data_IF_575520085170
#
_entry.id   IF_575520085170
#
_cell.length_a   1.000
_cell.length_b   1.000
_cell.length_c   1.000
_cell.angle_alpha   90.00
_cell.angle_beta   90.00
_cell.angle_gamma   90.00
#
_symmetry.space_group_name_H-M   'P 1'
#
loop_
_entity.id
_entity.type
_entity.pdbx_description
1 polymer ?
#
# COMPACT_ATOMS: atom_id res chain seq x y z
N UNK A 1 -7.55 27.88 -26.18
CA UNK A 1 -6.08 27.17 -26.06
C UNK A 1 -6.25 26.02 -26.91
N UNK A 2 -5.33 25.15 -27.60
CA UNK A 2 -6.42 23.91 -28.41
C UNK A 2 -4.44 23.27 -28.68
N UNK A 3 -4.23 21.93 -28.34
CA UNK A 3 -3.78 20.66 -28.69
C UNK A 3 -4.34 19.94 -29.93
N UNK A 4 -3.77 20.11 -31.43
CA UNK A 4 -4.03 19.58 -32.50
C UNK A 4 -3.69 18.13 -32.75
N UNK A 5 -4.35 17.59 -33.02
CA UNK A 5 -3.80 16.07 -33.50
C UNK A 5 -3.76 15.73 -35.40
N UNK A 6 -3.23 15.60 -35.90
CA UNK A 6 -3.34 15.18 -37.67
C UNK A 6 -2.15 14.05 -38.00
N UNK A 7 -2.75 13.41 -39.03
CA UNK A 7 -2.34 12.48 -39.38
C UNK A 7 -0.91 12.88 -40.27
N UNK A 8 -0.24 11.84 -40.17
CA UNK A 8 1.10 12.22 -40.64
C UNK A 8 1.47 12.54 -41.97
N UNK A 9 1.48 13.29 -42.74
CA UNK A 9 1.64 13.38 -44.47
C UNK A 9 2.62 11.84 -44.61
N UNK A 10 4.01 11.33 -44.06
CA UNK A 10 4.62 10.36 -44.54
C UNK A 10 3.96 9.40 -44.10
N UNK A 11 3.37 8.37 -44.92
CA UNK A 11 2.33 7.18 -45.24
C UNK A 11 3.45 6.07 -44.40
N UNK A 12 4.62 6.10 -44.75
CA UNK A 12 5.83 4.76 -44.16
C UNK A 12 5.90 4.90 -42.84
N UNK A 13 5.68 6.32 -42.22
CA UNK A 13 5.67 6.47 -40.81
C UNK A 13 5.41 5.89 -39.71
N UNK A 14 6.81 5.24 -39.02
CA UNK A 14 6.42 4.50 -37.87
C UNK A 14 5.47 5.25 -36.70
N UNK A 15 5.27 6.86 -37.00
CA UNK A 15 4.60 7.98 -36.01
C UNK A 15 3.75 8.44 -36.96
N UNK A 16 2.81 7.61 -37.28
CA UNK A 16 0.90 8.16 -38.31
C UNK A 16 0.67 9.56 -37.53
N UNK A 17 0.83 10.06 -36.28
CA UNK A 17 0.53 11.06 -36.15
C UNK A 17 0.66 12.42 -35.59
N UNK A 18 0.42 13.27 -35.48
CA UNK A 18 1.40 15.09 -35.63
C UNK A 18 0.99 15.38 -34.50
N UNK A 19 0.93 16.17 -33.71
CA UNK A 19 1.04 16.84 -32.86
C UNK A 19 1.27 18.13 -32.44
N UNK A 20 0.16 18.89 -32.71
CA UNK A 20 0.77 20.61 -32.18
C UNK A 20 0.29 21.18 -30.57
N UNK A 21 1.17 21.60 -30.20
CA UNK A 21 1.35 22.07 -28.72
C UNK A 21 1.07 23.47 -28.54
N UNK A 22 0.44 24.23 -27.80
CA UNK A 22 0.14 26.10 -28.17
C UNK A 22 1.16 26.32 -26.82
N UNK A 23 2.80 26.12 -27.41
CA UNK A 23 3.43 26.60 -26.30
C UNK A 23 4.27 27.10 -26.76
N UNK A 24 5.05 28.86 -26.78
CA UNK A 24 5.39 29.86 -27.29
C UNK A 24 4.35 29.77 -29.04
N UNK A 25 6.01 29.70 -29.48
CA UNK A 25 5.24 29.84 -31.28
C UNK A 25 4.37 29.22 -31.78
N UNK A 26 4.68 27.78 -30.89
CA UNK A 26 4.08 26.14 -31.53
C UNK A 26 5.28 25.38 -31.46
N UNK A 27 5.06 24.04 -31.09
CA UNK A 27 5.91 22.81 -30.46
C UNK A 27 4.78 21.75 -31.46
N UNK A 28 5.87 21.44 -32.27
CA UNK A 28 5.51 20.29 -33.02
C UNK A 28 6.08 18.84 -32.75
N UNK A 29 5.30 17.52 -32.75
CA UNK A 29 5.65 16.15 -32.61
C UNK A 29 5.16 15.25 -33.32
N UNK A 30 5.85 14.04 -34.01
CA UNK A 30 5.13 12.81 -34.57
C UNK A 30 5.04 12.10 -33.19
N UNK A 31 4.19 11.18 -33.27
CA UNK A 31 4.10 10.03 -32.14
C UNK A 31 3.06 9.06 -32.75
N UNK A 32 2.85 7.83 -32.39
CA UNK A 32 2.15 6.78 -32.62
C UNK A 32 0.89 6.58 -32.40
N UNK A 33 0.72 6.97 -31.89
CA UNK A 33 -0.97 7.29 -31.53
C UNK A 33 -1.53 8.57 -30.96
N UNK A 34 -2.83 9.05 -31.19
CA UNK A 34 -3.70 10.12 -30.74
C UNK A 34 -3.72 10.75 -29.33
N UNK A 35 -3.28 9.62 -28.37
CA UNK A 35 -2.99 10.09 -27.31
C UNK A 35 -2.48 9.18 -26.29
N UNK A 36 -2.27 8.75 -25.22
CA UNK A 36 -1.22 8.15 -24.56
C UNK A 36 -2.29 7.40 -23.52
N UNK A 37 -2.55 5.96 -24.35
CA UNK A 37 -3.81 5.62 -23.44
C UNK A 37 -3.06 4.24 -22.17
N UNK A 38 -2.41 3.39 -23.29
CA UNK A 38 -1.98 2.13 -23.04
C UNK A 38 -0.65 2.21 -22.60
N UNK A 39 0.35 3.25 -23.28
CA UNK A 39 1.25 3.37 -23.15
C UNK A 39 2.29 4.52 -22.77
N UNK A 40 2.91 4.90 -22.50
CA UNK A 40 3.78 6.28 -22.81
C UNK A 40 4.28 6.17 -24.55
N UNK A 41 3.75 7.02 -25.12
CA UNK A 41 4.23 7.47 -26.71
C UNK A 41 5.86 8.39 -26.60
N UNK A 42 6.66 7.77 -27.81
CA UNK A 42 7.69 8.18 -28.12
C UNK A 42 7.44 9.66 -28.69
N UNK A 43 8.15 10.70 -28.66
CA UNK A 43 7.87 12.06 -29.51
C UNK A 43 8.84 12.18 -30.16
N UNK A 44 8.78 12.27 -31.34
CA UNK A 44 10.02 12.93 -32.03
C UNK A 44 9.84 14.35 -32.24
N UNK A 45 10.75 15.61 -32.27
CA UNK A 45 10.77 16.56 -32.49
C UNK A 45 10.62 16.89 -33.53
N UNK A 46 9.69 17.59 -34.36
CA UNK A 46 10.14 18.30 -35.30
C UNK A 46 9.80 19.68 -35.44
N UNK A 47 10.84 20.59 -36.45
CA UNK A 47 10.55 21.82 -36.90
C UNK A 47 8.79 22.25 -36.76
N UNK A 48 8.52 23.91 -36.54
CA UNK A 48 7.33 24.21 -36.59
C UNK A 48 6.73 24.13 -37.67
N UNK A 49 8.03 24.23 -39.04
CA UNK A 49 7.88 24.77 -40.46
C UNK A 49 7.06 23.33 -40.75
N UNK A 50 7.26 22.03 -39.98
CA UNK A 50 7.06 20.73 -41.03
C UNK A 50 5.64 20.84 -40.60
N UNK A 51 5.19 21.76 -39.80
CA UNK A 51 3.62 21.53 -39.89
C UNK A 51 3.04 21.63 -40.92
N UNK A 52 2.00 20.89 -41.48
CA UNK A 52 1.27 20.76 -42.78
C UNK A 52 0.56 22.31 -42.47
N UNK A 53 0.85 22.52 -44.17
CA UNK A 53 -0.14 23.95 -44.65
C UNK A 53 -1.85 23.56 -44.66
N UNK A 54 -1.98 22.44 -45.27
CA UNK A 54 -3.15 21.57 -44.87
C UNK A 54 -2.82 20.64 -44.37
N UNK A 55 -3.56 20.71 -42.64
CA UNK A 55 -3.13 19.35 -42.22
C UNK A 55 -4.84 18.68 -42.01
N UNK A 56 -4.88 17.34 -42.08
CA UNK A 56 -5.75 16.62 -41.98
C UNK A 56 -5.94 16.33 -40.42
N UNK A 57 -6.72 16.88 -39.53
CA UNK A 57 -6.93 17.24 -38.54
C UNK A 57 -7.78 16.03 -38.34
N UNK A 58 -7.23 14.84 -37.01
CA UNK A 58 -8.01 13.82 -36.64
C UNK A 58 -8.68 13.77 -35.20
N UNK A 59 -8.02 14.93 -34.39
CA UNK A 59 -8.71 15.24 -33.03
C UNK A 59 -7.93 17.16 -32.64
N UNK A 60 -9.15 17.67 -32.37
CA UNK A 60 -8.54 19.30 -32.04
C UNK A 60 -9.65 18.69 -30.60
N UNK A 61 -8.38 19.21 -29.41
CA UNK A 61 -8.48 19.16 -27.84
C UNK A 61 -8.35 20.47 -27.43
N UNK A 62 -9.57 20.85 -26.71
CA UNK A 62 -9.78 22.42 -25.76
C UNK A 62 -8.86 22.30 -24.68
N UNK A 63 -7.93 23.01 -24.36
CA UNK A 63 -7.09 22.91 -23.07
C UNK A 63 -7.35 23.86 -22.63
N UNK A 64 -7.74 23.26 -20.94
CA UNK A 64 -7.07 24.73 -19.94
C UNK A 64 -6.33 25.01 -19.37
N UNK A 65 -5.20 24.25 -19.71
CA UNK A 65 -4.18 24.66 -19.77
C UNK A 65 -2.72 24.06 -20.29
N UNK A 66 -2.26 24.33 -20.77
CA UNK A 66 -0.68 23.97 -21.86
C UNK A 66 0.26 24.80 -20.60
N UNK A 67 1.38 24.18 -20.23
CA UNK A 67 2.60 24.85 -19.48
C UNK A 67 3.43 23.93 -19.82
N UNK A 68 5.21 24.92 -20.00
CA UNK A 68 6.27 24.20 -19.99
C UNK A 68 6.46 24.47 -18.26
N UNK A 69 6.66 23.17 -17.26
CA UNK A 69 7.53 23.19 -15.87
C UNK A 69 8.80 22.35 -15.86
N UNK A 70 9.91 22.99 -16.00
CA UNK A 70 11.36 22.75 -15.98
C UNK A 70 11.02 21.37 -17.71
N UNK A 71 11.50 20.34 -17.24
CA UNK A 71 12.12 19.11 -18.49
C UNK A 71 10.64 18.35 -18.27
N UNK A 72 9.12 19.32 -18.38
CA UNK A 72 7.54 18.45 -19.20
C UNK A 72 7.47 19.38 -19.42
N UNK A 73 5.99 19.60 -20.18
CA UNK A 73 5.27 20.24 -21.07
C UNK A 73 3.62 19.44 -20.10
N UNK A 74 2.98 20.22 -19.32
CA UNK A 74 2.14 19.53 -18.38
C UNK A 74 0.50 20.16 -19.88
N UNK A 75 -0.19 19.39 -19.58
CA UNK A 75 -1.50 19.58 -20.59
C UNK A 75 -2.57 18.80 -20.38
N UNK A 76 -3.33 19.70 -19.63
CA UNK A 76 -4.57 19.81 -18.95
C UNK A 76 -6.13 20.20 -19.97
N UNK A 77 -6.69 18.91 -21.04
CA UNK A 77 -7.70 19.00 -21.76
C UNK A 77 -8.76 19.56 -21.12
N UNK A 78 -9.98 19.76 -20.98
CA UNK A 78 -11.33 20.33 -21.54
C UNK A 78 -12.00 19.30 -21.57
N UNK A 79 -12.00 18.24 -20.90
CA UNK A 79 -12.92 16.59 -21.06
C UNK A 79 -13.06 15.99 -19.49
N UNK A 80 -13.62 14.77 -20.00
CA UNK A 80 -14.05 14.41 -18.67
C UNK A 80 -13.16 13.01 -18.59
N UNK A 81 -12.47 12.77 -19.57
CA UNK A 81 -11.61 11.65 -19.79
C UNK A 81 -10.30 11.91 -20.24
N UNK A 82 -9.19 11.29 -20.77
CA UNK A 82 -8.15 11.63 -21.04
C UNK A 82 -7.89 12.90 -20.95
N UNK A 83 -8.10 14.32 -19.66
CA UNK A 83 -8.01 15.18 -19.27
C UNK A 83 -6.58 16.01 -18.73
N UNK A 84 -5.66 14.94 -18.28
CA UNK A 84 -4.20 15.14 -18.07
C UNK A 84 -3.52 14.39 -18.44
N UNK A 85 -2.08 14.84 -19.10
CA UNK A 85 -0.88 14.24 -19.96
C UNK A 85 0.63 15.11 -19.68
N UNK A 86 1.13 14.68 -19.73
CA UNK A 86 2.53 15.53 -19.98
C UNK A 86 3.75 15.29 -21.03
N UNK A 87 4.31 16.13 -22.05
CA UNK A 87 4.97 15.66 -22.67
C UNK A 87 6.29 15.51 -21.68
N UNK A 88 6.99 14.89 -21.78
CA UNK A 88 8.71 15.09 -21.09
C UNK A 88 9.28 14.76 -21.53
N UNK A 89 10.24 15.31 -21.67
CA UNK A 89 11.88 16.07 -21.92
C UNK A 89 12.98 14.85 -21.06
N UNK A 90 13.85 14.06 -21.79
CA UNK A 90 14.61 13.02 -20.83
C UNK A 90 15.27 12.84 -21.76
N UNK A 91 16.99 11.75 -21.05
CA UNK A 91 17.61 11.84 -21.81
C UNK A 91 17.53 9.79 -22.15
N UNK A 92 18.18 9.65 -22.75
CA UNK A 92 17.76 8.27 -23.08
C UNK A 92 19.28 8.13 -24.16
N UNK A 93 19.63 7.19 -23.35
CA UNK A 93 21.25 6.33 -24.26
C UNK A 93 21.85 7.35 -24.92
N UNK A 94 22.13 8.24 -23.82
CA UNK A 94 22.90 9.99 -24.32
C UNK A 94 22.59 10.63 -25.11
N UNK A 95 21.01 10.49 -25.27
CA UNK A 95 20.30 11.33 -26.17
C UNK A 95 19.39 11.95 -25.87
N UNK A 96 18.45 13.13 -26.23
CA UNK A 96 17.15 13.74 -25.91
C UNK A 96 16.12 13.12 -26.39
N UNK A 97 15.54 13.03 -25.83
CA UNK A 97 14.04 11.83 -26.32
C UNK A 97 12.73 12.90 -25.52
N UNK A 98 11.69 13.11 -25.67
CA UNK A 98 10.73 13.51 -25.63
C UNK A 98 9.50 12.26 -25.37
N UNK A 99 8.60 12.18 -24.39
CA UNK A 99 7.80 10.95 -24.51
C UNK A 99 6.79 11.59 -23.91
N UNK A 100 5.75 11.59 -24.25
CA UNK A 100 4.24 11.55 -23.94
C UNK A 100 3.47 10.74 -23.17
N UNK A 101 2.83 11.26 -22.06
CA UNK A 101 2.60 10.05 -20.87
C UNK A 101 1.45 10.53 -20.29
N UNK A 102 0.44 10.12 -20.16
CA UNK A 102 -0.85 10.06 -18.80
C UNK A 102 -0.32 9.68 -17.68
N UNK A 103 -0.91 9.75 -16.67
CA UNK A 103 -1.01 9.71 -14.85
C UNK A 103 -0.78 8.13 -15.30
N UNK A 104 -1.81 7.42 -15.65
CA UNK A 104 -1.58 6.02 -16.04
C UNK A 104 -0.64 5.18 -16.74
N UNK A 105 0.01 5.87 -17.82
CA UNK A 105 1.45 5.68 -18.24
C UNK A 105 2.50 6.20 -18.09
N UNK A 106 2.55 6.68 -17.49
CA UNK A 106 4.52 7.19 -16.40
C UNK A 106 4.63 5.96 -16.35
N UNK A 107 6.15 6.29 -16.82
CA UNK A 107 6.56 4.39 -16.73
C UNK A 107 7.12 4.48 -15.46
N UNK A 108 6.82 3.82 -14.34
CA UNK A 108 7.03 3.35 -13.10
C UNK A 108 8.66 2.75 -13.32
N UNK A 109 9.68 2.96 -12.53
CA UNK A 109 10.50 2.63 -12.43
C UNK A 109 10.52 0.80 -12.18
N UNK A 110 11.26 0.42 -13.10
CA UNK A 110 11.63 -1.45 -13.51
C UNK A 110 13.12 -1.47 -12.90
N UNK A 111 13.19 -1.50 -11.47
CA UNK A 111 14.05 -2.38 -11.15
C UNK A 111 14.59 -3.90 -11.65
N UNK A 112 15.44 -3.82 -12.50
CA UNK A 112 15.59 -5.51 -12.97
C UNK A 112 15.61 -6.35 -12.00
N UNK A 113 15.00 -6.66 -10.91
CA UNK A 113 15.09 -7.45 -9.34
C UNK A 113 14.03 -8.32 -9.90
N UNK A 114 14.26 -10.08 -9.74
CA UNK A 114 13.55 -11.16 -9.82
C UNK A 114 12.78 -11.15 -8.47
N UNK A 115 11.86 -11.22 -8.30
CA UNK A 115 11.01 -11.52 -6.50
C UNK A 115 11.36 -12.89 -6.87
N UNK A 116 11.63 -13.57 -5.02
CA UNK A 116 11.76 -14.65 -4.88
C UNK A 116 9.99 -15.81 -5.26
N UNK A 117 10.43 -17.26 -5.82
CA UNK A 117 9.13 -17.76 -6.33
C UNK A 117 8.94 -19.01 -4.73
N UNK A 118 10.30 -18.87 -3.68
CA UNK A 118 9.79 -19.83 -2.32
C UNK A 118 9.04 -19.22 -1.62
N UNK A 119 8.59 -20.35 -0.61
CA UNK A 119 7.20 -20.09 0.15
C UNK A 119 7.89 -19.19 1.37
N UNK A 120 7.06 -17.93 1.57
CA UNK A 120 7.13 -17.18 2.73
C UNK A 120 7.11 -18.06 4.22
N UNK A 121 8.18 -18.01 5.19
CA UNK A 121 8.34 -18.35 6.12
C UNK A 121 7.91 -20.02 6.43
N UNK A 122 8.40 -20.70 4.91
CA UNK A 122 7.79 -22.64 4.60
C UNK A 122 6.12 -22.34 5.11
N UNK A 123 5.37 -21.47 4.94
CA UNK A 123 3.97 -22.01 4.80
C UNK A 123 3.43 -22.21 3.50
N UNK A 124 2.73 -23.52 3.74
CA UNK A 124 2.26 -24.07 2.66
C UNK A 124 1.51 -23.46 1.51
N UNK A 125 0.61 -22.63 1.94
CA UNK A 125 0.02 -21.86 1.20
C UNK A 125 -0.65 -20.93 2.30
N UNK A 126 -0.87 -19.42 2.11
CA UNK A 126 -1.32 -18.40 2.59
C UNK A 126 -2.75 -17.64 2.55
N UNK A 127 -3.61 -17.74 3.10
CA UNK A 127 -4.56 -17.07 3.73
C UNK A 127 -4.68 -15.74 3.13
N UNK A 128 -5.38 -14.98 2.12
CA UNK A 128 -5.21 -13.30 2.21
C UNK A 128 -6.53 -13.15 2.13
N UNK A 129 -7.30 -12.22 3.14
CA UNK A 129 -8.44 -11.38 2.93
C UNK A 129 -7.99 -10.35 2.55
N UNK A 130 -8.90 -9.69 1.40
CA UNK A 130 -8.44 -8.81 0.41
C UNK A 130 -9.64 -7.94 0.45
N UNK A 131 -9.67 -6.46 1.23
CA UNK A 131 -10.72 -5.91 1.46
C UNK A 131 -11.81 -6.19 -0.28
N UNK A 132 -13.35 -5.71 0.48
CA UNK A 132 -14.24 -5.72 -1.08
C UNK A 132 -13.86 -4.52 -1.70
N UNK A 133 -13.83 -3.25 -1.32
CA UNK A 133 -13.40 -2.38 -2.12
C UNK A 133 -12.22 -1.61 -2.69
N UNK A 134 -11.27 -2.77 -2.60
CA UNK A 134 -10.04 -2.64 -3.05
C UNK A 134 -10.26 -3.07 -5.21
N UNK A 135 -10.26 -2.42 -5.46
CA UNK A 135 -10.50 -2.30 -6.98
C UNK A 135 -9.92 -3.30 -7.93
N UNK A 136 -8.31 -2.99 -7.68
CA UNK A 136 -7.39 -3.25 -8.12
C UNK A 136 -6.81 -3.86 -7.41
N UNK A 137 -6.93 -4.94 -6.84
CA UNK A 137 -5.76 -6.13 -5.70
C UNK A 137 -4.90 -6.68 -6.82
N UNK A 138 -3.95 -6.74 -5.71
CA UNK A 138 -2.61 -8.14 -6.30
C UNK A 138 -3.60 -9.46 -6.15
N UNK A 139 -2.93 -10.00 -7.25
CA UNK A 139 -3.60 -10.98 -7.52
C UNK A 139 -2.73 -12.30 -6.91
N UNK A 140 -1.41 -12.70 -6.63
CA UNK A 140 -0.64 -13.39 -5.86
C UNK A 140 -0.41 -14.52 -6.80
N UNK A 141 -0.22 -14.32 -8.10
CA UNK A 141 -0.60 -15.47 -9.31
C UNK A 141 0.99 -16.12 -9.03
N UNK A 142 1.64 -15.90 -8.19
CA UNK A 142 3.21 -16.04 -8.30
C UNK A 142 3.43 -16.80 -7.50
N UNK A 143 2.14 -16.92 -6.50
CA UNK A 143 2.94 -17.37 -4.53
C UNK A 143 1.88 -18.44 -4.55
N UNK A 144 2.31 -19.06 -3.58
CA UNK A 144 1.36 -19.88 -2.82
C UNK A 144 0.48 -19.37 -1.84
N UNK A 145 -0.70 -18.94 -2.32
CA UNK A 145 -1.72 -17.55 -1.36
C UNK A 145 -2.86 -18.24 -2.03
N UNK A 146 -4.02 -18.24 -0.95
CA UNK A 146 -5.50 -18.01 -1.63
C UNK A 146 -5.71 -16.71 -1.40
N UNK A 147 -6.49 -16.38 -2.16
CA UNK A 147 -7.30 -14.80 -1.58
C UNK A 147 -8.86 -14.74 -1.76
N UNK A 148 -9.13 -14.79 -0.58
CA UNK A 148 -10.64 -14.23 -0.75
C UNK A 148 -11.39 -12.98 -0.50
N UNK A 149 -12.51 -12.22 -0.67
CA UNK A 149 -12.71 -11.20 -0.88
C UNK A 149 -13.96 -11.22 0.33
N UNK A 150 -13.84 -9.84 1.22
CA UNK A 150 -14.31 -9.47 2.32
C UNK A 150 -14.33 -8.07 2.95
N UNK A 151 -15.30 -7.28 3.60
CA UNK A 151 -14.73 -5.85 3.98
C UNK A 151 -13.54 -5.79 5.30
N UNK A 152 -12.81 -5.39 4.89
CA UNK A 152 -12.29 -5.23 6.14
C UNK A 152 -11.99 -3.85 7.00
N UNK A 153 -12.07 -4.08 8.11
CA UNK A 153 -12.00 -2.84 9.33
C UNK A 153 -11.22 -1.73 9.03
N UNK A 154 -10.17 -2.13 8.76
CA UNK A 154 -8.89 -1.17 8.22
C UNK A 154 -8.12 -2.07 7.46
N UNK A 155 -7.13 -1.38 6.52
CA UNK A 155 -6.30 -1.85 5.50
C UNK A 155 -6.61 -2.67 4.10
N UNK A 156 -5.92 -2.85 3.23
CA UNK A 156 -6.72 -3.45 1.66
C UNK A 156 -6.33 -4.93 1.93
N UNK A 157 -5.53 -5.52 2.37
CA UNK A 157 -4.80 -6.84 2.49
C UNK A 157 -4.50 -7.58 3.87
N UNK A 158 -5.43 -8.63 4.67
CA UNK A 158 -5.61 -8.92 6.17
C UNK A 158 -5.26 -10.15 6.07
N UNK A 159 -4.52 -10.89 7.26
CA UNK A 159 -4.69 -11.97 7.72
C UNK A 159 -5.73 -12.46 8.98
N UNK A 160 -6.54 -13.13 8.73
CA UNK A 160 -7.31 -13.91 9.83
C UNK A 160 -7.19 -14.76 10.45
N UNK A 161 -7.42 -15.08 11.35
CA UNK A 161 -6.84 -16.08 12.75
C UNK A 161 -7.91 -16.44 13.13
N UNK A 162 -8.44 -17.51 13.35
CA UNK A 162 -10.10 -17.79 14.45
C UNK A 162 -10.69 -16.57 14.02
N UNK A 163 -11.08 -15.97 12.93
CA UNK A 163 -12.28 -15.90 11.81
C UNK A 163 -11.80 -13.85 12.65
N UNK A 164 -11.05 -13.30 13.76
CA UNK A 164 -9.87 -12.30 14.04
C UNK A 164 -8.94 -11.87 13.10
N UNK A 165 -8.70 -10.56 12.70
CA UNK A 165 -8.55 -9.75 11.99
C UNK A 165 -6.81 -9.60 12.73
N UNK A 166 -5.37 -10.54 12.61
CA UNK A 166 -4.52 -10.22 13.55
C UNK A 166 -3.24 -9.15 12.64
N UNK A 167 -3.60 -9.13 11.37
CA UNK A 167 -2.36 -8.42 10.60
C UNK A 167 -3.49 -7.87 9.44
N UNK A 168 -2.81 -6.08 9.04
CA UNK A 168 -3.21 -5.88 8.08
C UNK A 168 -1.84 -5.06 6.88
N UNK A 169 -2.62 -5.02 5.88
CA UNK A 169 -1.57 -3.80 4.65
C UNK A 169 -2.09 -3.05 4.16
N UNK A 170 -2.06 -1.90 4.06
CA UNK A 170 -2.83 -0.64 3.74
C UNK A 170 -2.13 -0.34 2.00
N UNK A 171 -2.33 -0.40 1.08
CA UNK A 171 -1.67 -0.19 -0.05
C UNK A 171 -2.04 0.95 -0.43
N UNK A 172 -0.67 2.10 -0.95
CA UNK A 172 -1.14 3.15 -0.95
C UNK A 172 -0.21 3.51 -2.40
N UNK A 173 -0.54 4.19 -3.52
CA UNK A 173 -0.21 5.05 -4.36
C UNK A 173 0.57 6.07 -3.80
N UNK A 174 1.51 6.92 -4.27
CA UNK A 174 2.62 7.98 -3.83
C UNK A 174 1.67 8.87 -4.08
N UNK A 175 0.84 9.33 -4.83
CA UNK A 175 0.17 10.34 -5.10
C UNK A 175 -1.04 10.82 -3.61
N UNK A 176 -1.96 9.41 -3.19
CA UNK A 176 -2.89 8.98 -2.19
C UNK A 176 -2.28 9.26 -1.34
N UNK A 177 -1.05 8.85 -0.98
CA UNK A 177 0.10 8.88 0.43
C UNK A 177 -0.03 10.46 0.47
N UNK A 178 0.90 11.40 -0.57
CA UNK A 178 0.55 12.46 -0.22
C UNK A 178 -0.31 13.58 -0.06
N UNK A 179 -1.38 13.18 -0.59
CA UNK A 179 -2.59 13.75 -0.22
C UNK A 179 -2.65 13.87 0.94
N UNK A 180 -2.80 12.69 1.50
CA UNK A 180 -3.35 12.24 2.87
C UNK A 180 -1.97 12.49 3.52
N UNK A 181 -1.63 12.94 3.56
CA UNK A 181 0.01 13.84 4.38
C UNK A 181 -1.03 15.52 4.64
N UNK A 182 -0.71 15.90 3.58
CA UNK A 182 -0.97 17.25 3.29
C UNK A 182 -2.17 17.47 4.16
N UNK A 183 -3.58 16.79 3.67
CA UNK A 183 -5.02 16.81 4.14
C UNK A 183 -5.01 16.02 6.01
N UNK A 184 -4.14 15.61 6.67
CA UNK A 184 -4.20 14.93 7.63
C UNK A 184 -4.98 13.44 7.95
N UNK A 185 -5.75 13.46 6.52
CA UNK A 185 -6.30 12.08 6.17
C UNK A 185 -5.39 11.12 6.78
N UNK A 186 -4.64 10.87 6.24
CA UNK A 186 -3.50 9.70 6.71
C UNK A 186 -3.54 9.12 8.05
N UNK A 187 -2.86 10.49 8.84
CA UNK A 187 -3.26 10.11 10.48
C UNK A 187 -4.17 9.17 10.65
N UNK A 188 -5.93 9.69 10.32
CA UNK A 188 -6.63 8.89 10.80
C UNK A 188 -6.57 7.08 10.57
N UNK A 189 -5.73 7.13 8.76
CA UNK A 189 -6.12 5.58 8.92
C UNK A 189 -4.66 5.04 9.55
N UNK A 190 -3.35 6.01 9.67
CA UNK A 190 -2.62 4.91 10.91
C UNK A 190 -3.06 4.83 12.09
N UNK A 191 -4.15 5.53 12.69
CA UNK A 191 -4.61 5.34 14.05
C UNK A 191 -5.79 4.11 14.09
N UNK A 192 -6.24 3.34 12.70
CA UNK A 192 -6.84 2.29 12.71
C UNK A 192 -5.97 1.30 12.60
N UNK A 193 -5.13 1.27 11.44
CA UNK A 193 -3.76 0.52 11.65
C UNK A 193 -2.92 0.22 12.80
N UNK A 194 -2.66 1.19 13.58
CA UNK A 194 -2.23 0.88 15.08
C UNK A 194 -2.91 0.06 15.50
N UNK A 195 -3.91 0.14 15.82
CA UNK A 195 -4.90 -0.71 16.85
C UNK A 195 -4.80 -2.61 16.59
N UNK A 196 -4.34 -3.10 15.29
CA UNK A 196 -3.34 -4.07 15.42
C UNK A 196 -2.39 -4.44 15.54
N UNK A 197 -2.08 -5.78 15.91
CA UNK A 197 -0.79 -6.04 16.38
C UNK A 197 0.11 -6.05 15.46
N UNK A 198 -0.17 -6.54 14.15
CA UNK A 198 0.79 -6.27 13.00
C UNK A 198 0.36 -6.02 11.86
N UNK A 199 0.51 -4.37 11.57
CA UNK A 199 0.12 -3.35 10.65
C UNK A 199 0.78 -2.55 10.04
N UNK A 200 1.01 -3.02 8.91
CA UNK A 200 2.35 -1.74 7.68
C UNK A 200 1.11 -1.20 6.66
N UNK A 201 2.34 0.02 6.06
CA UNK A 201 1.50 1.11 5.10
C UNK A 201 2.73 0.68 3.73
N UNK A 202 2.06 -0.16 2.41
CA UNK A 202 2.64 -0.18 1.41
C UNK A 202 2.79 0.84 0.59
N UNK A 203 3.94 1.53 0.16
CA UNK A 203 3.68 2.36 -0.77
C UNK A 203 4.76 2.12 -2.24
N UNK A 204 3.57 2.46 -3.64
CA UNK A 204 4.29 1.84 -4.84
C UNK A 204 4.82 2.99 -5.59
N UNK A 205 6.01 3.10 -4.72
CA UNK A 205 6.98 4.04 -5.57
C UNK A 205 8.11 4.49 -4.25
N UNK A 206 9.30 5.48 -4.95
CA UNK A 206 10.34 5.31 -4.11
C UNK A 206 10.20 6.56 -2.98
N UNK A 207 10.90 6.53 -2.26
CA UNK A 207 10.77 7.73 -1.26
C UNK A 207 11.78 9.22 -2.04
N UNK A 208 12.59 9.19 -3.27
CA UNK A 208 12.75 9.57 -4.33
C UNK A 208 12.15 10.44 -5.01
N UNK A 209 11.06 9.81 -4.97
CA UNK A 209 10.03 10.73 -6.12
C UNK A 209 8.66 11.82 -5.19
N UNK A 210 8.59 11.53 -3.78
CA UNK A 210 8.20 12.86 -3.14
C UNK A 210 8.86 14.11 -3.66
N UNK A 211 10.33 14.35 -3.78
CA UNK A 211 11.11 15.58 -4.08
C UNK A 211 10.45 15.75 -5.51
N UNK A 212 10.19 14.42 -6.30
CA UNK A 212 10.45 14.83 -7.77
C UNK A 212 8.24 15.68 -8.26
N UNK A 213 7.86 15.73 -7.04
CA UNK A 213 6.68 16.36 -7.21
C UNK A 213 6.64 17.78 -7.55
N UNK A 214 5.99 18.22 -8.73
CA UNK A 214 5.88 19.58 -9.00
C UNK A 214 4.85 20.46 -8.10
N UNK A 215 3.49 19.77 -7.62
CA UNK A 215 2.71 20.14 -7.78
C UNK A 215 2.40 20.33 -5.86
N UNK A 216 3.19 19.93 -5.18
CA UNK A 216 3.27 20.53 -3.37
C UNK A 216 4.79 20.94 -3.18
N UNK A 217 5.09 20.99 -1.98
CA UNK A 217 6.17 21.31 -1.61
C UNK A 217 6.73 20.17 -0.60
N UNK A 218 7.81 19.55 -1.37
CA UNK A 218 8.31 18.60 -1.16
C UNK A 218 8.41 18.61 0.35
N UNK A 219 9.63 19.48 0.94
CA UNK A 219 9.22 19.58 2.49
C UNK A 219 8.42 19.73 3.35
N UNK A 220 7.08 19.64 3.42
CA UNK A 220 5.89 19.93 3.90
C UNK A 220 5.27 18.02 3.78
N UNK A 221 5.61 17.78 2.73
CA UNK A 221 5.29 16.05 2.81
C UNK A 221 6.26 15.38 3.20
N UNK A 222 7.58 15.14 3.29
CA UNK A 222 8.72 15.32 4.09
C UNK A 222 9.05 14.62 5.49
N UNK A 223 8.40 16.05 6.00
CA UNK A 223 8.02 16.58 7.57
C UNK A 223 7.09 15.63 7.96
N UNK A 224 6.04 16.22 7.15
CA UNK A 224 4.53 15.46 8.26
C UNK A 224 4.67 13.69 7.91
N UNK A 225 5.12 13.27 7.05
CA UNK A 225 5.83 11.60 6.45
C UNK A 225 6.78 11.42 8.30
N UNK A 226 7.86 11.92 7.91
CA UNK A 226 8.43 11.79 9.23
C UNK A 226 7.73 12.58 10.94
N UNK A 227 6.98 12.75 10.94
CA UNK A 227 6.06 13.27 11.85
C UNK A 227 5.06 11.87 12.26
N UNK A 228 4.61 11.82 11.20
CA UNK A 228 3.23 10.49 11.12
C UNK A 228 4.07 8.97 11.56
N UNK A 229 5.49 9.16 11.35
CA UNK A 229 6.07 7.45 11.32
C UNK A 229 6.65 7.83 12.97
N UNK A 230 7.06 8.95 13.60
CA UNK A 230 7.60 8.92 14.76
C UNK A 230 6.10 8.63 15.53
N UNK A 231 4.88 9.46 15.12
CA UNK A 231 3.71 9.36 16.28
C UNK A 231 3.09 7.85 16.10
N UNK A 232 3.35 7.29 15.00
CA UNK A 232 2.96 5.41 14.90
C UNK A 232 4.13 4.86 14.35
N UNK A 233 5.12 4.34 15.45
CA UNK A 233 6.30 3.37 15.17
C UNK A 233 6.15 2.01 15.08
N UNK A 234 4.61 1.58 15.79
CA UNK A 234 4.05 0.52 15.21
C UNK A 234 3.94 0.18 13.85
N UNK A 235 3.69 1.02 13.39
CA UNK A 235 2.81 0.56 11.62
C UNK A 235 4.28 1.25 10.73
N UNK A 236 4.72 0.47 10.43
CA UNK A 236 6.16 0.82 9.18
C UNK A 236 5.37 1.32 7.85
N UNK A 237 6.02 2.57 7.16
CA UNK A 237 5.39 3.11 6.30
C UNK A 237 6.72 2.34 4.87
N UNK A 238 6.15 1.89 4.10
CA UNK A 238 7.41 0.98 3.49
C UNK A 238 7.41 1.04 1.98
N UNK A 239 8.48 2.23 1.60
CA UNK A 239 8.41 2.42 -0.27
C UNK A 239 8.84 1.07 -0.94
N UNK A 240 8.22 0.32 -1.85
CA UNK A 240 8.45 -0.70 -2.77
C UNK A 240 8.68 -0.15 -3.81
N UNK A 241 9.10 0.55 -4.26
CA UNK A 241 9.11 1.50 -5.65
C UNK A 241 8.18 0.70 -6.81
N UNK A 242 7.49 -0.23 -6.85
CA UNK A 242 6.55 -0.90 -7.96
C UNK A 242 5.46 -1.63 -7.42
N UNK A 243 4.54 -1.99 -7.84
CA UNK A 243 3.43 -2.90 -7.53
C UNK A 243 3.77 -4.34 -7.22
N UNK A 244 4.24 -4.95 -8.18
CA UNK A 244 4.82 -6.30 -8.01
C UNK A 244 6.14 -6.16 -6.96
N UNK A 245 6.86 -5.30 -6.14
CA UNK A 245 7.64 -5.43 -5.03
C UNK A 245 6.90 -4.99 -3.91
N UNK A 246 5.34 -4.27 -3.88
CA UNK A 246 4.61 -4.05 -3.00
C UNK A 246 4.04 -5.45 -2.80
N UNK A 247 3.72 -6.29 -3.49
CA UNK A 247 2.94 -7.16 -3.93
C UNK A 247 4.00 -8.27 -2.96
N UNK A 248 4.95 -8.47 -3.03
CA UNK A 248 5.86 -9.20 -2.41
C UNK A 248 5.98 -9.16 -1.32
N UNK A 249 6.09 -7.89 -1.03
CA UNK A 249 6.13 -7.14 0.73
C UNK A 249 5.03 -7.51 1.60
N UNK A 250 3.75 -7.32 0.40
CA UNK A 250 2.66 -7.62 1.60
C UNK A 250 2.43 -9.51 1.76
N UNK A 251 2.88 -10.08 0.72
CA UNK A 251 2.94 -11.68 0.53
C UNK A 251 3.86 -11.74 1.77
N UNK A 252 4.69 -11.33 2.16
CA UNK A 252 5.93 -11.80 2.52
C UNK A 252 5.61 -11.16 4.49
N UNK A 253 5.56 -10.37 4.53
CA UNK A 253 4.87 -9.55 5.68
C UNK A 253 3.50 -9.75 6.27
N UNK A 254 2.26 -10.61 5.32
CA UNK A 254 1.00 -10.89 6.28
C UNK A 254 1.92 -13.01 6.26
N UNK A 255 2.35 -13.36 5.80
CA UNK A 255 3.22 -14.76 6.47
C UNK A 255 4.24 -14.80 7.76
N UNK A 256 4.72 -14.27 7.76
CA UNK A 256 5.73 -13.17 8.81
C UNK A 256 5.00 -13.29 10.40
N UNK A 257 3.76 -12.71 9.94
CA UNK A 257 2.73 -12.27 10.88
C UNK A 257 2.00 -13.31 11.58
N UNK A 258 1.36 -14.22 10.15
CA UNK A 258 1.02 -16.08 11.05
C UNK A 258 1.59 -16.62 11.52
N UNK A 259 3.13 -16.42 11.04
CA UNK A 259 4.12 -17.21 11.65
C UNK A 259 4.58 -16.75 13.38
N UNK A 260 4.76 -15.46 13.81
CA UNK A 260 4.62 -14.84 14.60
C UNK A 260 3.52 -14.83 15.95
N UNK A 261 2.32 -14.83 15.17
CA UNK A 261 1.13 -15.25 15.95
C UNK A 261 0.71 -16.81 16.29
N UNK A 262 0.89 -17.89 15.23
CA UNK A 262 0.95 -18.68 15.96
C UNK A 262 2.09 -19.34 16.63
N UNK A 263 4.06 -18.71 16.92
CA UNK A 263 4.11 -18.66 17.66
C UNK A 263 3.86 -18.30 18.93
N UNK A 264 3.44 -16.88 19.10
CA UNK A 264 3.10 -15.98 20.25
C UNK A 264 1.74 -17.07 21.02
N UNK A 265 1.06 -17.47 20.32
CA UNK A 265 0.06 -18.38 21.06
C UNK A 265 0.72 -19.57 21.71
N UNK A 266 1.40 -20.29 20.69
CA UNK A 266 2.14 -21.91 21.32
C UNK A 266 2.82 -20.91 22.79
N UNK A 267 3.58 -19.74 22.39
CA UNK A 267 4.45 -19.76 23.99
C UNK A 267 3.14 -18.73 24.97
N UNK A 268 2.26 -18.46 24.73
CA UNK A 268 1.27 -18.04 25.87
C UNK A 268 0.69 -19.28 26.41
N UNK A 269 0.27 -20.49 25.73
CA UNK A 269 -0.01 -21.64 25.78
C UNK A 269 0.90 -22.04 27.01
N UNK A 270 2.64 -21.93 26.85
CA UNK A 270 3.81 -22.83 27.54
C UNK A 270 3.90 -21.61 28.79
N UNK A 271 3.49 -20.68 28.69
CA UNK A 271 3.72 -19.49 29.84
C UNK A 271 2.74 -19.21 30.58
N UNK A 272 1.41 -19.68 30.16
CA UNK A 272 0.23 -19.59 30.67
C UNK A 272 0.25 -20.25 32.46
N UNK A 273 0.46 -19.66 33.23
CA UNK A 273 0.72 -20.75 35.01
C UNK A 273 -0.32 -21.39 35.24
N UNK A 274 -0.15 -22.69 35.46
CA UNK A 274 -0.95 -23.53 35.10
C UNK A 274 -2.30 -23.18 36.19
N UNK A 275 -3.71 -23.53 35.57
CA UNK A 275 -4.88 -22.51 36.62
C UNK A 275 -4.45 -22.60 37.53
N UNK A 276 -4.59 -21.57 38.52
CA UNK A 276 -4.69 -22.06 40.14
C UNK A 276 -5.86 -23.00 40.11
N UNK A 277 -5.37 -24.11 40.74
CA UNK A 277 -6.51 -25.05 40.94
C UNK A 277 -7.69 -24.39 42.23
N UNK A 278 -8.87 -23.82 42.13
CA UNK A 278 -10.10 -23.08 42.67
C UNK A 278 -9.58 -23.60 44.19
N UNK A 279 -8.86 -22.23 44.45
CA UNK A 279 -8.96 -22.60 46.36
C UNK A 279 -10.36 -23.56 47.13
N UNK A 280 -9.95 -24.36 47.70
CA UNK A 280 -11.42 -24.96 48.27
C UNK A 280 -11.94 -24.14 48.69
N UNK A 281 -13.41 -23.76 48.64
CA UNK A 281 -14.57 -23.59 49.30
C UNK A 281 -14.46 -23.71 50.94
N UNK A 282 -14.84 -22.41 51.77
CA UNK A 282 -15.16 -22.77 52.83
C UNK A 282 -15.49 -24.00 53.68
N UNK A 283 -16.48 -24.42 52.55
CA UNK A 283 -17.57 -25.63 52.95
C UNK A 283 -16.27 -26.99 52.40
N UNK A 284 -15.52 -27.20 51.80
CA UNK A 284 -14.72 -28.14 51.36
C UNK A 284 -13.38 -28.13 52.29
N UNK A 285 -12.96 -27.30 52.83
CA UNK A 285 -12.20 -26.85 54.25
C UNK A 285 -12.74 -27.23 55.36
N UNK A 286 -13.82 -27.24 55.47
CA UNK A 286 -14.54 -27.14 56.66
C UNK A 286 -14.86 -29.35 56.70
N UNK A 287 -15.51 -29.86 55.29
CA UNK A 287 -15.39 -30.91 55.49
C UNK A 287 -14.29 -31.81 55.30
N UNK A 288 -13.01 -31.22 55.38
CA UNK A 288 -11.62 -31.63 55.27
C UNK A 288 -11.38 -31.64 56.98
N UNK A 289 -11.36 -30.43 57.19
CA UNK A 289 -11.07 -30.33 58.59
C UNK A 289 -11.61 -31.01 59.78
N UNK A 290 -12.83 -31.46 59.66
CA UNK A 290 -14.39 -32.70 60.45
C UNK A 290 -13.41 -33.84 59.93
N UNK A 291 -12.89 -34.65 58.63
CA UNK A 291 -12.49 -36.03 58.35
C UNK A 291 -11.57 -35.66 58.68
N UNK A 292 -10.51 -34.95 59.16
CA UNK A 292 -8.89 -35.31 59.89
C UNK A 292 -8.95 -35.07 61.34
N UNK A 293 -9.88 -34.82 62.04
CA UNK A 293 -10.22 -34.61 63.24
C UNK A 293 -9.75 -32.56 63.89
N UNK A 294 -9.89 -31.94 62.97
CA UNK A 294 -9.20 -30.45 63.11
C UNK A 294 -10.39 -30.07 63.65
N UNK A 295 -10.41 -28.89 64.98
CA UNK A 295 -11.64 -28.55 65.60
C UNK A 295 -12.08 -27.82 64.77
N UNK A 296 -12.95 -27.29 64.69
CA UNK A 296 -13.88 -26.70 63.15
C UNK A 296 -15.20 -26.17 63.51
N UNK A 297 -15.63 -24.71 64.14
CA UNK A 297 -17.24 -24.32 63.80
C UNK A 297 -17.87 -24.56 62.58
N UNK A 298 -19.32 -25.09 62.84
CA UNK A 298 -20.12 -25.49 61.83
C UNK A 298 -20.67 -24.11 60.62
N UNK A 299 -20.47 -23.09 61.15
CA UNK A 299 -21.05 -21.70 60.73
C UNK A 299 -19.65 -20.50 61.03
N UNK A 300 -19.80 -19.47 60.36
CA UNK A 300 -18.78 -18.32 60.30
C UNK A 300 -17.81 -18.25 59.74
N UNK A 301 -16.58 -17.66 60.04
CA UNK A 301 -15.34 -17.27 59.30
C UNK A 301 -14.48 -18.14 59.62
N UNK A 302 -13.33 -19.29 59.13
CA UNK A 302 -12.85 -19.97 59.13
C UNK A 302 -11.72 -19.14 59.61
N UNK A 303 -10.57 -20.05 60.70
CA UNK A 303 -9.66 -19.78 60.90
C UNK A 303 -8.46 -19.92 60.06
N UNK A 304 -7.74 -19.08 60.15
CA UNK A 304 -6.25 -18.65 59.05
C UNK A 304 -5.77 -20.39 59.24
N UNK A 305 -5.43 -20.79 60.83
CA UNK A 305 -5.24 -22.30 60.52
C UNK A 305 -5.42 -23.14 60.20
N UNK A 306 -6.72 -23.36 59.83
CA UNK A 306 -7.36 -24.42 58.87
C UNK A 306 -6.91 -24.35 57.53
N UNK A 307 -6.73 -23.29 56.84
CA UNK A 307 -6.59 -23.16 55.74
C UNK A 307 -4.85 -23.58 55.22
N UNK A 308 -4.00 -22.68 56.64
CA UNK A 308 -2.71 -23.39 56.35
C UNK A 308 -2.69 -24.74 56.77
N UNK A 309 -3.26 -25.18 57.46
CA UNK A 309 -2.97 -26.73 57.59
C UNK A 309 -3.79 -27.79 56.42
N UNK A 310 -4.63 -27.23 55.38
CA UNK A 310 -5.10 -27.74 54.49
C UNK A 310 -3.94 -27.71 53.17
N UNK A 311 -2.96 -26.53 53.32
CA UNK A 311 -2.19 -26.33 52.32
C UNK A 311 -0.91 -27.12 52.54
N UNK A 312 -0.84 -27.59 53.78
CA UNK A 312 0.20 -28.34 54.47
C UNK A 312 0.08 -29.65 54.06
N UNK A 313 -1.15 -30.06 53.99
CA UNK A 313 -1.61 -31.50 53.43
C UNK A 313 -1.48 -31.75 52.30
N UNK A 314 -1.76 -30.91 51.73
CA UNK A 314 -1.77 -30.85 49.98
C UNK A 314 -0.67 -30.02 49.27
N UNK A 315 0.38 -30.56 49.49
CA UNK A 315 1.67 -29.64 48.81
C UNK A 315 1.56 -29.92 47.16
N UNK A 316 1.72 -28.55 47.10
CA UNK A 316 1.71 -28.34 45.25
C UNK A 316 2.69 -29.63 44.62
#
# INVERSE_FOLDING_TARGET
MELLVAANPAEDSRLPYLIRLPVGAGLVFATSDVWPRTKALYCHRLDIADWPADPVVVDRVELRSCSRRGAAIDVVAARARENRSQLVHTMARGRQVVFWQSPKTRKQSRPGVRTPTARAAGIPELHIVVDAHERYPYTFADKPAKTTREALPCGDYGLKVAGQLVAAVERKALADLTSGVLNGNLKYQLTELAALPRAAVVVEDRYSEIFAHSFARPTAIADGLAELQIGFPNVPIVFCQTRKLAQEYTYRYLAAALTWFVDDADATTVFEPAAAEPEPSSAELRAWAKSVGLPVSDRGRLRPQILQAWRAAHPR
#
